data_IF_170994084350
#
_entry.id   IF_170994084350
#
_cell.length_a   1.000
_cell.length_b   1.000
_cell.length_c   1.000
_cell.angle_alpha   90.00
_cell.angle_beta   90.00
_cell.angle_gamma   90.00
#
_symmetry.space_group_name_H-M   'P 1'
#
loop_
_entity.id
_entity.type
_entity.pdbx_description
1 polymer ?
#
# COMPACT_ATOMS: atom_id res chain seq x y z
N UNK A 1 -62.90 43.69 -33.05
CA UNK A 1 -61.82 44.99 -32.63
C UNK A 1 -60.23 44.19 -32.21
N UNK A 2 -59.55 43.82 -33.07
CA UNK A 2 -58.42 44.52 -33.78
C UNK A 2 -57.17 45.27 -32.47
N UNK A 3 -56.24 44.63 -32.85
CA UNK A 3 -54.58 45.31 -33.23
C UNK A 3 -53.82 44.34 -33.29
N UNK A 4 -53.12 44.22 -34.05
CA UNK A 4 -52.35 43.61 -34.83
C UNK A 4 -50.66 44.53 -34.58
N UNK A 5 -49.52 43.88 -34.88
CA UNK A 5 -48.47 44.73 -35.14
C UNK A 5 -47.15 45.12 -34.20
N UNK A 6 -46.31 44.33 -34.70
CA UNK A 6 -44.77 45.09 -34.59
C UNK A 6 -43.56 44.11 -33.77
N UNK A 7 -42.99 43.83 -34.67
CA UNK A 7 -41.40 43.38 -35.61
C UNK A 7 -40.63 43.94 -34.71
N UNK A 8 -39.26 43.81 -34.81
CA UNK A 8 -38.07 43.90 -35.70
C UNK A 8 -36.78 43.03 -34.98
N UNK A 9 -36.23 42.43 -35.93
CA UNK A 9 -35.13 41.10 -36.24
C UNK A 9 -33.81 42.18 -35.07
N UNK A 10 -32.94 41.66 -34.48
CA UNK A 10 -31.19 41.66 -34.93
C UNK A 10 -30.48 40.63 -34.45
N UNK A 11 -29.44 40.29 -35.36
CA UNK A 11 -28.21 39.66 -35.10
C UNK A 11 -28.01 38.40 -34.32
N UNK A 12 -28.04 37.18 -34.44
CA UNK A 12 -27.35 36.20 -34.40
C UNK A 12 -25.76 36.30 -34.89
N UNK A 13 -25.06 36.71 -33.67
CA UNK A 13 -23.12 37.07 -33.94
C UNK A 13 -22.87 35.70 -33.75
N UNK A 14 -21.88 35.02 -34.54
CA UNK A 14 -21.26 33.67 -35.12
C UNK A 14 -20.24 33.75 -33.72
N UNK A 15 -20.01 33.12 -32.47
CA UNK A 15 -18.41 33.45 -31.89
C UNK A 15 -17.64 31.88 -31.69
N UNK A 16 -17.43 31.14 -32.80
CA UNK A 16 -16.64 30.21 -32.50
C UNK A 16 -15.93 30.18 -31.26
N UNK A 17 -16.18 30.04 -30.27
CA UNK A 17 -15.31 29.37 -29.02
C UNK A 17 -14.89 28.50 -29.35
N UNK A 18 -12.95 29.05 -29.95
CA UNK A 18 -12.20 27.89 -30.08
C UNK A 18 -12.38 27.49 -28.38
N UNK A 19 -12.33 25.94 -28.73
CA UNK A 19 -12.02 25.06 -27.85
C UNK A 19 -10.23 25.41 -27.24
N UNK A 20 -10.24 26.08 -26.37
CA UNK A 20 -8.77 25.87 -25.76
C UNK A 20 -8.39 25.08 -25.24
N UNK A 21 -7.80 23.70 -26.23
CA UNK A 21 -7.60 22.63 -25.12
C UNK A 21 -6.72 22.70 -24.10
N UNK A 22 -7.70 23.04 -22.76
CA UNK A 22 -5.99 23.11 -21.75
C UNK A 22 -6.87 21.40 -21.23
N UNK A 23 -6.01 20.75 -21.79
CA UNK A 23 -5.48 19.51 -21.41
C UNK A 23 -5.00 19.45 -19.42
N UNK A 24 -6.23 19.26 -18.98
CA UNK A 24 -6.36 19.11 -17.88
C UNK A 24 -5.60 17.51 -17.50
N UNK A 25 -4.48 17.41 -17.24
CA UNK A 25 -3.83 15.93 -16.84
C UNK A 25 -4.66 15.18 -16.27
N UNK A 26 -4.91 14.54 -17.34
CA UNK A 26 -5.37 13.00 -16.70
C UNK A 26 -5.50 12.84 -15.84
N UNK A 27 -6.78 12.11 -15.13
CA UNK A 27 -6.54 11.62 -13.53
C UNK A 27 -5.46 10.70 -13.61
N UNK A 28 -4.46 10.67 -12.34
CA UNK A 28 -3.46 9.70 -12.08
C UNK A 28 -4.54 8.52 -11.78
N UNK A 29 -3.99 7.42 -12.26
CA UNK A 29 -4.35 6.50 -11.60
C UNK A 29 -4.21 6.11 -10.34
N UNK A 30 -5.25 5.21 -9.62
CA UNK A 30 -5.58 5.45 -8.26
C UNK A 30 -4.15 4.80 -7.21
N UNK A 31 -3.22 3.92 -8.27
CA UNK A 31 -1.85 4.09 -7.76
C UNK A 31 -1.01 4.97 -7.46
N UNK A 32 -1.45 5.57 -8.56
CA UNK A 32 -0.50 6.95 -8.68
C UNK A 32 -0.43 7.96 -7.71
N UNK A 33 -2.17 8.23 -7.29
CA UNK A 33 -2.78 9.24 -6.44
C UNK A 33 -1.96 8.65 -5.07
N UNK A 34 -1.97 7.07 -4.84
CA UNK A 34 -2.05 7.08 -3.44
C UNK A 34 -0.39 7.15 -3.08
N UNK A 35 0.40 6.49 -4.37
CA UNK A 35 1.84 6.63 -3.96
C UNK A 35 2.40 8.42 -3.53
N UNK A 36 1.40 9.01 -4.56
CA UNK A 36 1.91 11.03 -4.08
C UNK A 36 1.48 11.54 -2.93
N UNK A 37 0.30 11.02 -2.49
CA UNK A 37 0.09 10.66 -1.02
C UNK A 37 1.00 10.18 0.19
N UNK A 38 1.27 9.25 -0.03
CA UNK A 38 2.48 8.51 0.84
C UNK A 38 3.70 9.58 0.82
N UNK A 39 4.08 9.61 -0.27
CA UNK A 39 5.19 10.35 -1.01
C UNK A 39 5.53 11.72 0.13
N UNK A 40 4.38 12.33 -0.15
CA UNK A 40 3.73 13.20 0.54
C UNK A 40 3.79 13.48 1.84
N UNK A 41 3.44 12.37 2.74
CA UNK A 41 3.21 12.27 4.05
C UNK A 41 4.72 12.07 4.38
N UNK A 42 5.31 10.85 3.69
CA UNK A 42 6.40 10.56 4.08
C UNK A 42 7.68 12.44 4.74
N UNK A 43 7.42 13.05 3.26
CA UNK A 43 8.47 14.00 3.33
C UNK A 43 8.04 15.33 4.31
N UNK A 44 6.68 15.38 4.58
CA UNK A 44 5.99 16.06 5.85
C UNK A 44 6.27 15.60 7.30
N UNK A 45 6.64 14.18 7.40
CA UNK A 45 6.90 13.65 8.59
C UNK A 45 8.31 14.19 9.02
N UNK A 46 9.54 14.17 7.60
CA UNK A 46 10.38 14.02 7.72
C UNK A 46 11.02 15.92 8.38
N UNK A 47 10.38 16.83 8.03
CA UNK A 47 10.47 18.47 7.93
C UNK A 47 9.71 18.45 9.35
N UNK A 48 8.66 17.92 10.16
CA UNK A 48 8.38 17.63 11.08
C UNK A 48 9.51 16.53 12.31
N UNK A 49 10.50 16.40 12.28
CA UNK A 49 11.74 16.12 12.80
C UNK A 49 12.11 17.05 13.59
N UNK A 50 12.86 16.78 14.70
CA UNK A 50 13.77 17.65 15.73
C UNK A 50 14.53 17.07 16.14
N UNK A 51 16.33 17.52 15.33
CA UNK A 51 16.13 18.48 13.72
C UNK A 51 15.46 18.13 12.49
N UNK A 52 14.89 19.18 11.75
CA UNK A 52 14.18 18.85 10.49
C UNK A 52 15.24 17.89 9.78
N UNK A 53 14.83 17.12 9.17
CA UNK A 53 15.62 15.72 8.70
C UNK A 53 15.11 16.18 6.66
N UNK A 54 16.55 16.49 5.94
CA UNK A 54 16.46 16.42 4.17
C UNK A 54 16.05 15.37 4.00
N UNK A 55 15.45 14.88 2.79
CA UNK A 55 15.50 13.69 1.65
C UNK A 55 17.07 12.94 1.70
N UNK A 56 17.77 13.94 1.17
CA UNK A 56 19.01 13.63 1.02
C UNK A 56 19.91 13.02 1.96
N UNK A 57 19.15 13.29 3.38
CA UNK A 57 19.90 13.09 4.65
C UNK A 57 19.32 11.67 5.62
N UNK A 58 17.84 11.47 5.07
CA UNK A 58 17.03 10.12 5.06
C UNK A 58 17.97 8.68 5.29
N UNK A 59 17.77 8.79 6.66
CA UNK A 59 18.81 7.46 6.77
C UNK A 59 17.30 5.97 7.29
N UNK A 60 17.84 4.43 6.89
CA UNK A 60 16.52 3.76 6.87
C UNK A 60 16.11 4.00 8.26
N UNK A 61 16.65 3.96 9.59
CA UNK A 61 16.27 4.75 10.55
C UNK A 61 14.80 5.52 10.92
N UNK A 62 14.94 6.77 9.98
CA UNK A 62 13.81 7.46 9.66
C UNK A 62 12.63 7.24 9.46
N UNK A 63 12.88 5.67 8.47
CA UNK A 63 11.86 5.04 7.45
C UNK A 63 10.80 4.00 9.12
N UNK A 64 12.24 3.46 9.73
CA UNK A 64 11.32 2.27 10.23
C UNK A 64 10.90 3.41 11.84
N UNK A 65 11.26 4.88 12.07
CA UNK A 65 10.64 5.78 12.95
C UNK A 65 9.18 5.96 12.29
N UNK A 66 9.31 6.26 11.32
CA UNK A 66 8.12 6.68 10.25
C UNK A 66 6.67 5.83 10.24
N UNK A 67 7.46 4.04 9.81
CA UNK A 67 6.76 3.41 10.19
C UNK A 67 5.76 2.88 11.44
N UNK A 68 7.02 3.06 12.33
CA UNK A 68 6.64 3.21 13.89
C UNK A 68 5.18 4.36 14.61
N UNK A 69 5.67 5.45 13.47
CA UNK A 69 4.46 6.88 13.71
C UNK A 69 3.03 6.60 13.41
N UNK A 70 3.08 5.48 12.10
CA UNK A 70 2.10 5.31 11.41
C UNK A 70 1.06 4.16 12.25
N UNK A 71 1.48 3.42 12.99
CA UNK A 71 0.98 2.54 14.24
C UNK A 71 -0.20 3.56 14.65
N UNK A 72 0.22 4.74 15.27
CA UNK A 72 -0.98 5.92 15.76
C UNK A 72 -2.24 5.60 15.33
N UNK A 73 -2.28 5.71 14.01
CA UNK A 73 -3.67 5.32 12.98
C UNK A 73 -3.67 3.96 12.15
N UNK A 74 -3.24 3.22 13.21
CA UNK A 74 -3.53 1.66 13.00
C UNK A 74 -5.35 1.36 13.05
N UNK A 75 -5.56 0.29 12.49
CA UNK A 75 -6.82 -0.30 13.08
C UNK A 75 -6.56 -1.89 13.10
N UNK A 76 -5.32 -2.26 12.88
CA UNK A 76 -5.45 -3.99 13.11
C UNK A 76 -4.90 -3.87 15.05
N UNK A 77 -5.64 -4.88 15.75
CA UNK A 77 -5.36 -4.73 17.25
C UNK A 77 -4.40 -6.15 17.19
N UNK A 78 -3.06 -5.80 17.90
CA UNK A 78 -1.97 -6.76 17.63
C UNK A 78 -1.67 -7.29 19.43
N UNK A 79 -2.17 -8.22 19.71
CA UNK A 79 -2.18 -8.45 21.43
C UNK A 79 -0.36 -9.07 21.41
N UNK A 80 -0.16 -8.32 22.60
CA UNK A 80 1.00 -8.40 23.32
C UNK A 80 1.11 -9.89 23.82
N UNK A 81 2.28 -10.77 24.02
CA UNK A 81 2.92 -11.60 24.48
C UNK A 81 2.47 -12.22 25.67
N UNK A 82 1.89 -10.99 26.44
CA UNK A 82 1.29 -11.28 27.80
C UNK A 82 -0.44 -10.96 28.00
N UNK A 83 -0.95 -10.95 26.63
CA UNK A 83 -1.98 -10.73 26.92
C UNK A 83 -3.05 -12.30 26.73
N UNK A 84 -4.18 -12.03 27.82
CA UNK A 84 -4.78 -13.48 28.21
C UNK A 84 -5.56 -13.72 26.48
N UNK A 85 -4.76 -13.51 25.20
CA UNK A 85 -5.85 -13.45 23.86
C UNK A 85 -4.83 -13.64 22.64
N UNK A 86 -3.31 -13.79 23.36
CA UNK A 86 -2.28 -13.49 22.37
C UNK A 86 -2.13 -14.95 21.82
N UNK A 87 -2.20 -15.67 20.50
CA UNK A 87 -2.33 -16.87 19.71
C UNK A 87 -3.58 -16.71 19.85
N UNK A 88 -4.52 -16.28 20.06
CA UNK A 88 -6.43 -16.65 19.38
C UNK A 88 -6.72 -16.18 18.07
N UNK A 89 -7.13 -16.79 17.14
CA UNK A 89 -7.18 -16.06 15.85
C UNK A 89 -8.86 -15.53 16.70
N UNK A 90 -9.65 -15.45 16.90
CA UNK A 90 -10.99 -14.66 17.31
C UNK A 90 -10.97 -14.32 18.86
N UNK A 91 -10.67 -13.62 19.39
CA UNK A 91 -10.67 -13.74 20.54
C UNK A 91 -12.11 -13.13 21.16
N UNK A 92 -12.45 -13.88 22.21
CA UNK A 92 -13.72 -13.90 22.85
C UNK A 92 -14.06 -12.38 23.85
N UNK A 93 -13.11 -11.29 23.60
CA UNK A 93 -13.25 -10.08 24.57
C UNK A 93 -12.56 -9.19 24.05
N UNK A 94 -13.03 -7.91 24.56
CA UNK A 94 -12.08 -6.67 24.48
C UNK A 94 -10.41 -6.48 25.21
N UNK A 95 -9.51 -6.19 24.87
CA UNK A 95 -7.73 -5.69 25.40
C UNK A 95 -7.40 -4.77 24.92
N UNK A 96 -6.89 -3.95 25.90
CA UNK A 96 -5.69 -3.38 26.20
C UNK A 96 -4.67 -3.40 25.10
N UNK A 97 -4.73 -4.01 24.50
CA UNK A 97 -3.34 -4.48 23.40
C UNK A 97 -3.54 -3.13 22.38
N UNK A 98 -2.13 -2.41 21.76
CA UNK A 98 -2.44 -1.31 20.88
C UNK A 98 -3.22 -1.87 19.56
N UNK A 99 -3.72 -0.56 18.85
CA UNK A 99 -3.88 -0.97 17.24
C UNK A 99 -2.53 -0.37 16.89
N UNK A 100 -2.51 -1.28 15.51
CA UNK A 100 -0.95 -1.25 14.40
C UNK A 100 -1.24 -0.88 13.32
N UNK A 101 -0.68 -0.89 12.48
CA UNK A 101 -0.59 -0.88 10.94
C UNK A 101 -0.53 -2.17 10.84
N UNK A 102 -1.62 -2.69 9.63
CA UNK A 102 -1.58 -4.31 9.31
C UNK A 102 -0.10 -4.26 8.55
N UNK A 103 0.47 -5.39 8.77
CA UNK A 103 2.06 -5.80 8.05
C UNK A 103 1.78 -5.94 6.46
N UNK A 104 0.82 -5.93 5.80
CA UNK A 104 0.88 -5.72 4.39
C UNK A 104 0.24 -4.43 3.73
N UNK A 105 -0.38 -3.74 4.76
CA UNK A 105 -0.32 -2.36 4.60
C UNK A 105 1.20 -1.10 4.71
N UNK A 106 2.03 -2.11 5.38
CA UNK A 106 3.32 -1.18 5.58
C UNK A 106 4.15 -2.13 4.09
N UNK A 107 3.75 -2.92 4.38
CA UNK A 107 4.83 -3.14 3.17
C UNK A 107 4.38 -3.29 1.71
N UNK A 108 3.46 -2.98 1.48
CA UNK A 108 2.93 -2.07 0.16
C UNK A 108 3.22 -0.68 0.01
N UNK A 109 2.88 0.01 1.08
CA UNK A 109 3.39 1.45 1.56
C UNK A 109 4.92 1.92 1.39
N UNK A 110 5.97 0.53 1.54
CA UNK A 110 7.27 0.52 1.43
C UNK A 110 7.65 0.46 -0.13
N UNK A 111 6.82 0.07 -0.95
CA UNK A 111 7.12 -0.72 -2.15
C UNK A 111 6.35 1.04 -3.20
N UNK A 112 5.49 1.69 -2.38
CA UNK A 112 5.03 2.88 -3.45
C UNK A 112 6.32 3.67 -2.75
N UNK A 113 6.85 3.71 -1.48
CA UNK A 113 7.78 4.88 -1.53
C UNK A 113 9.57 4.65 -1.70
N UNK A 114 9.77 3.46 -2.32
CA UNK A 114 10.85 2.90 -3.16
C UNK A 114 10.72 3.45 -4.58
N UNK A 115 9.26 3.08 -5.21
CA UNK A 115 8.76 3.38 -6.44
C UNK A 115 9.00 5.18 -6.74
N UNK A 116 8.59 6.12 -5.63
CA UNK A 116 8.25 7.67 -5.37
C UNK A 116 10.11 8.03 -5.02
N UNK A 117 10.62 7.48 -4.22
CA UNK A 117 11.87 8.24 -4.54
C UNK A 117 13.04 7.68 -5.79
N UNK A 118 12.89 6.73 -6.54
CA UNK A 118 13.33 6.82 -8.06
C UNK A 118 12.48 7.37 -8.83
N UNK A 119 11.44 7.85 -9.05
CA UNK A 119 10.54 9.18 -9.87
C UNK A 119 11.16 10.52 -9.22
N UNK A 120 11.62 10.54 -8.11
CA UNK A 120 11.77 11.53 -7.57
C UNK A 120 13.51 11.85 -7.74
N UNK A 121 14.33 11.20 -8.60
CA UNK A 121 15.72 11.74 -9.02
C UNK A 121 16.57 10.78 -7.87
N UNK A 122 16.22 9.86 -7.23
CA UNK A 122 16.80 9.07 -6.36
C UNK A 122 17.66 7.54 -6.85
N UNK A 123 18.62 7.34 -6.69
CA UNK A 123 19.56 6.55 -6.94
C UNK A 123 18.54 4.78 -6.34
N UNK A 124 18.72 3.65 -7.25
CA UNK A 124 18.19 2.55 -6.53
C UNK A 124 18.95 1.86 -5.10
N UNK A 125 20.43 2.40 -5.37
CA UNK A 125 21.65 1.92 -4.67
C UNK A 125 22.06 2.83 -3.38
N UNK A 126 21.15 4.25 -3.31
CA UNK A 126 21.13 4.98 -2.24
C UNK A 126 19.87 5.20 -1.32
N UNK A 127 18.51 4.20 -1.81
CA UNK A 127 17.35 4.34 -1.81
C UNK A 127 17.29 3.69 -0.12
N UNK A 128 16.87 4.61 0.83
CA UNK A 128 16.44 4.37 2.15
C UNK A 128 15.71 3.17 2.26
N UNK A 129 14.66 3.09 1.72
CA UNK A 129 13.41 1.99 1.53
C UNK A 129 13.68 1.13 1.22
N UNK A 130 14.96 0.56 0.59
CA UNK A 130 15.28 -0.55 -0.11
C UNK A 130 16.50 -0.66 1.22
N UNK A 131 16.60 -0.63 1.83
CA UNK A 131 18.10 -0.73 2.90
C UNK A 131 17.82 -2.00 3.71
N UNK A 132 18.18 -2.86 4.00
CA UNK A 132 18.62 -4.39 4.60
C UNK A 132 17.79 -4.10 5.94
N UNK A 133 18.02 -2.93 6.80
CA UNK A 133 17.21 -2.70 7.81
C UNK A 133 15.47 -2.68 7.52
N UNK A 134 15.02 -2.32 6.85
CA UNK A 134 13.78 -2.21 6.33
C UNK A 134 13.32 -3.67 6.48
N UNK A 135 13.78 -4.81 5.26
CA UNK A 135 13.39 -5.71 5.25
C UNK A 135 13.21 -6.41 5.97
N UNK A 136 14.54 -6.49 7.28
CA UNK A 136 14.37 -7.42 8.68
C UNK A 136 13.27 -6.84 9.73
N UNK A 137 12.72 -5.10 9.81
CA UNK A 137 12.08 -4.77 10.12
C UNK A 137 10.78 -5.22 9.69
N UNK A 138 10.03 -5.53 8.67
CA UNK A 138 8.89 -6.40 7.71
C UNK A 138 8.61 -7.15 7.99
N UNK A 139 9.88 -8.12 8.30
CA UNK A 139 9.89 -9.65 8.52
C UNK A 139 9.10 -9.90 10.21
N UNK A 140 10.00 -8.94 10.91
CA UNK A 140 9.48 -8.97 12.85
C UNK A 140 8.51 -8.77 12.93
N UNK A 141 7.99 -7.24 12.12
CA UNK A 141 6.39 -7.08 12.21
C UNK A 141 5.60 -7.81 11.79
N UNK A 142 5.41 -8.90 10.39
CA UNK A 142 5.18 -10.21 10.04
C UNK A 142 4.77 -11.17 11.14
N UNK A 143 6.02 -11.33 11.90
CA UNK A 143 6.34 -12.38 11.97
C UNK A 143 5.66 -12.14 14.13
N UNK A 144 5.38 -11.53 14.54
CA UNK A 144 4.98 -10.75 15.44
C UNK A 144 3.23 -10.97 15.61
N UNK A 145 2.91 -9.74 13.90
CA UNK A 145 1.35 -10.06 13.90
C UNK A 145 0.57 -11.44 13.71
N UNK A 146 1.52 -12.42 13.37
CA UNK A 146 1.22 -13.84 12.73
C UNK A 146 1.29 -14.65 14.11
N UNK A 147 1.93 -14.13 15.30
CA UNK A 147 2.02 -14.69 16.54
C UNK A 147 1.06 -14.45 17.20
N UNK A 148 0.93 -13.66 17.63
CA UNK A 148 -0.91 -12.53 17.88
C UNK A 148 -1.87 -12.64 17.76
N UNK A 149 -2.10 -13.45 16.32
CA UNK A 149 -3.24 -13.89 15.71
C UNK A 149 -2.95 -15.31 15.69
N UNK A 150 -2.20 -15.61 16.26
CA UNK A 150 -2.23 -17.44 16.32
C UNK A 150 -2.70 -18.66 14.86
N UNK A 151 -2.40 -17.23 13.95
CA UNK A 151 -2.79 -18.59 12.78
C UNK A 151 -1.29 -19.24 12.38
N UNK A 152 -1.63 -20.74 12.52
CA UNK A 152 -0.69 -21.34 12.46
C UNK A 152 -0.28 -21.44 11.14
N UNK A 153 1.00 -21.57 11.01
CA UNK A 153 1.56 -21.80 9.79
C UNK A 153 1.78 -23.35 8.61
N UNK A 154 0.38 -23.70 8.68
CA UNK A 154 0.33 -25.14 7.70
C UNK A 154 1.08 -24.70 6.33
N UNK A 155 2.52 -24.94 6.37
CA UNK A 155 2.79 -25.59 4.79
C UNK A 155 2.16 -26.00 4.31
N UNK A 156 1.18 -25.43 3.08
CA UNK A 156 0.88 -26.03 1.89
C UNK A 156 2.03 -26.90 1.74
N UNK A 157 2.55 -28.05 1.85
CA UNK A 157 3.20 -29.02 1.49
C UNK A 157 2.74 -29.05 -0.10
N UNK A 158 3.78 -28.68 -1.12
CA UNK A 158 3.13 -28.72 -2.92
C UNK A 158 3.59 -29.77 -2.65
N UNK A 159 2.20 -31.15 -2.91
CA UNK A 159 2.31 -32.38 -3.49
C UNK A 159 2.99 -32.07 -4.96
N UNK A 160 4.03 -32.58 -5.06
CA UNK A 160 4.88 -32.85 -6.56
C UNK A 160 3.89 -33.93 -7.18
N UNK A 161 3.29 -33.62 -8.29
CA UNK A 161 2.39 -34.61 -9.01
C UNK A 161 3.05 -35.94 -9.29
N UNK A 162 4.18 -35.72 -9.54
CA UNK A 162 5.23 -36.88 -10.43
C UNK A 162 5.09 -38.53 -9.62
N UNK A 163 4.30 -38.91 -8.38
CA UNK A 163 4.30 -40.13 -8.41
C UNK A 163 3.03 -41.37 -7.92
N UNK A 164 2.29 -40.59 -9.29
CA UNK A 164 0.69 -41.18 -8.85
C UNK A 164 1.27 -42.01 -10.69
N UNK A 165 2.39 -42.15 -11.39
CA UNK A 165 2.30 -42.61 -12.87
C UNK A 165 3.01 -44.21 -12.80
N UNK A 166 3.62 -44.77 -12.02
CA UNK A 166 4.37 -46.04 -11.75
C UNK A 166 3.63 -47.11 -11.51
N UNK A 167 2.52 -46.94 -10.82
CA UNK A 167 2.05 -48.43 -10.34
C UNK A 167 0.58 -49.08 -11.36
N UNK A 168 0.76 -48.95 -12.27
CA UNK A 168 -0.27 -48.97 -13.57
C UNK A 168 0.14 -49.23 -15.08
N UNK A 169 1.69 -49.97 -14.90
CA UNK A 169 1.65 -50.81 -16.07
C UNK A 169 2.72 -51.96 -15.56
N UNK A 170 2.19 -53.23 -15.22
CA UNK A 170 2.88 -54.36 -15.36
C UNK A 170 1.29 -55.09 -15.34
N UNK A 171 1.05 -56.19 -16.79
CA UNK A 171 0.44 -56.98 -17.35
C UNK A 171 0.01 -57.03 -18.34
N UNK A 172 1.10 -57.65 -18.78
CA UNK A 172 0.51 -58.39 -20.36
C UNK A 172 -0.16 -59.23 -19.99
N UNK A 173 -0.49 -59.90 -21.07
CA UNK A 173 -0.82 -61.21 -21.60
C UNK A 173 -0.94 -61.20 -23.04
N UNK A 174 0.56 -62.52 -23.64
CA UNK A 174 0.30 -62.84 -24.68
C UNK A 174 -0.86 -63.87 -24.89
N UNK A 175 -1.53 -63.88 -25.59
CA UNK A 175 -1.86 -64.92 -26.90
C UNK A 175 -2.78 -64.63 -28.05
#
# INVERSE_FOLDING_TARGET
>A
MSSDKGKDTAEGSSRSTAATDQQQPAPLSRYESQKRRDWNTFRQYLRNQRPPVSLSRSHPNHVIDFLGYLDQFGKTKVHLQGCGFFGQPEPPGPCACPLKQAWGSLDALIGRLRAAYEENGGLPETNPFASGAIRIYLREVRDSQVKARGIPYKKKKKKNPLMKAIASSSGFPVQ
#
